data_IF_586688143954
#
_entry.id   IF_586688143954
#
_cell.length_a   1.000
_cell.length_b   1.000
_cell.length_c   1.000
_cell.angle_alpha   90.00
_cell.angle_beta   90.00
_cell.angle_gamma   90.00
#
_symmetry.space_group_name_H-M   'P 1'
#
loop_
_entity.id
_entity.type
_entity.pdbx_description
1 polymer ?
#
# COMPACT_ATOMS: atom_id res chain seq x y z
N UNK A 1 62.54 19.11 -5.84
CA UNK A 1 61.46 19.89 -6.19
C UNK A 1 60.22 18.48 -6.13
N UNK A 2 60.45 18.14 -5.17
CA UNK A 2 58.96 16.68 -5.25
C UNK A 2 58.28 16.14 -4.04
N UNK A 3 58.77 16.65 -2.89
CA UNK A 3 58.23 15.89 -1.84
C UNK A 3 57.57 16.87 -1.03
N UNK A 4 57.37 17.97 -1.17
CA UNK A 4 56.65 18.68 -0.62
C UNK A 4 55.35 18.75 -0.74
N UNK A 5 54.47 18.47 -1.68
CA UNK A 5 53.17 18.08 -2.34
C UNK A 5 52.29 17.45 -1.94
N UNK A 6 52.78 15.94 -1.19
CA UNK A 6 52.15 14.83 -0.92
C UNK A 6 51.39 15.22 0.74
N UNK A 7 52.57 15.86 1.43
CA UNK A 7 52.02 15.82 2.64
C UNK A 7 50.73 16.61 2.92
N UNK A 8 50.57 18.01 2.14
CA UNK A 8 50.16 18.84 2.04
C UNK A 8 48.90 18.50 1.55
N UNK A 9 48.38 17.66 0.59
CA UNK A 9 47.25 16.68 0.06
C UNK A 9 47.19 15.85 1.36
N UNK A 10 47.50 15.43 2.12
CA UNK A 10 47.31 14.53 2.83
C UNK A 10 46.67 14.81 4.35
N UNK A 11 47.34 16.17 4.61
CA UNK A 11 46.70 17.18 5.94
C UNK A 11 45.61 17.89 5.59
N UNK A 12 45.32 18.00 4.36
CA UNK A 12 44.12 18.96 3.66
C UNK A 12 42.90 18.02 3.07
N UNK A 13 43.12 16.63 3.14
CA UNK A 13 42.52 15.51 3.43
C UNK A 13 41.77 15.02 4.77
N UNK A 14 43.07 15.13 5.73
CA UNK A 14 42.35 14.80 7.11
C UNK A 14 41.66 16.07 7.83
N UNK A 15 42.23 17.27 7.39
CA UNK A 15 41.53 18.17 8.18
C UNK A 15 39.65 18.67 7.37
N UNK A 16 39.97 17.80 6.20
CA UNK A 16 38.08 18.44 5.42
C UNK A 16 37.38 16.87 6.18
N UNK A 17 38.37 15.88 6.84
CA UNK A 17 37.58 14.55 6.87
C UNK A 17 37.00 14.86 8.30
N UNK A 18 38.07 15.23 9.43
CA UNK A 18 38.44 16.09 10.47
C UNK A 18 36.29 16.95 10.74
N UNK A 19 36.69 18.15 9.89
CA UNK A 19 36.11 19.50 9.80
C UNK A 19 34.15 18.77 9.62
N UNK A 20 34.39 17.51 8.16
CA UNK A 20 33.04 16.85 8.10
C UNK A 20 32.55 16.22 9.47
N UNK A 21 33.64 15.23 10.04
CA UNK A 21 33.14 14.29 11.15
C UNK A 21 32.40 15.30 12.53
N UNK A 22 33.19 16.39 12.85
CA UNK A 22 32.73 17.25 13.79
C UNK A 22 31.40 18.30 13.29
N UNK A 23 31.27 18.86 12.29
CA UNK A 23 29.73 18.99 11.69
C UNK A 23 29.34 18.40 11.82
N UNK A 24 29.13 17.12 11.22
CA UNK A 24 28.29 15.93 11.71
C UNK A 24 27.53 15.38 13.07
N UNK A 25 28.54 15.77 13.96
CA UNK A 25 28.11 15.39 15.75
C UNK A 25 27.25 16.66 15.97
N UNK A 26 27.51 17.91 15.66
CA UNK A 26 26.64 18.44 15.84
C UNK A 26 25.14 18.35 15.00
N UNK A 27 25.41 17.97 14.29
CA UNK A 27 23.61 17.78 13.37
C UNK A 27 23.22 16.32 14.61
N UNK A 28 24.01 15.35 15.04
CA UNK A 28 23.18 14.11 15.84
C UNK A 28 22.79 14.71 16.74
N UNK A 29 23.73 15.49 17.25
CA UNK A 29 23.23 16.45 18.55
C UNK A 29 21.40 16.97 18.54
N UNK A 30 21.37 17.73 17.23
CA UNK A 30 20.66 18.58 17.33
C UNK A 30 19.66 17.77 17.13
N UNK A 31 19.45 16.58 16.52
CA UNK A 31 18.68 15.53 16.14
C UNK A 31 17.87 14.65 17.39
N UNK A 32 19.18 14.75 18.32
CA UNK A 32 18.36 14.18 19.63
C UNK A 32 17.80 15.01 20.91
N UNK A 33 17.83 15.85 20.44
CA UNK A 33 17.44 17.75 20.34
C UNK A 33 16.02 18.14 20.43
N UNK A 34 15.68 17.15 19.21
CA UNK A 34 14.48 17.28 18.33
C UNK A 34 13.83 16.39 18.86
N UNK A 35 14.00 15.11 19.32
CA UNK A 35 13.64 14.11 20.08
C UNK A 35 13.45 14.22 21.39
N UNK A 36 14.16 15.06 22.25
CA UNK A 36 13.80 14.85 23.45
C UNK A 36 12.76 15.63 24.24
N UNK A 37 12.46 15.55 25.31
CA UNK A 37 10.97 15.65 26.00
C UNK A 37 11.14 17.16 26.15
N UNK A 38 12.27 17.78 26.69
CA UNK A 38 12.57 19.32 26.65
C UNK A 38 11.65 20.07 25.59
N UNK A 39 11.07 20.83 25.86
CA UNK A 39 10.39 21.67 24.78
C UNK A 39 11.11 22.97 24.43
N UNK A 40 11.91 23.68 25.68
CA UNK A 40 13.03 24.65 25.12
C UNK A 40 13.88 24.30 24.28
N UNK A 41 14.78 23.18 24.73
CA UNK A 41 15.79 22.33 23.95
C UNK A 41 14.97 22.24 22.34
N UNK A 42 14.39 21.11 22.09
CA UNK A 42 13.76 20.88 21.16
C UNK A 42 12.95 22.20 19.94
N UNK A 43 12.78 23.27 20.60
CA UNK A 43 12.69 24.51 19.80
C UNK A 43 13.51 25.07 19.38
N UNK A 44 14.68 25.08 20.28
CA UNK A 44 16.16 25.90 19.23
C UNK A 44 16.65 25.01 18.83
N UNK A 45 16.82 23.69 18.70
CA UNK A 45 17.27 22.12 17.90
C UNK A 45 16.89 22.65 16.46
N UNK A 46 14.74 23.06 16.45
CA UNK A 46 14.67 22.81 15.22
C UNK A 46 14.75 24.09 14.83
N UNK A 47 14.81 25.22 15.26
CA UNK A 47 15.45 26.88 14.74
C UNK A 47 16.96 26.18 14.07
N UNK A 48 17.32 25.90 14.82
CA UNK A 48 19.34 25.24 14.03
C UNK A 48 18.74 25.03 13.10
N UNK A 49 18.16 23.64 12.65
CA UNK A 49 18.41 22.93 11.87
C UNK A 49 17.59 23.43 10.41
N UNK A 50 16.71 24.51 10.89
CA UNK A 50 15.70 25.98 10.31
C UNK A 50 17.10 26.72 9.19
N UNK A 51 17.44 26.91 10.26
CA UNK A 51 18.74 28.02 9.74
C UNK A 51 19.86 27.15 8.66
N UNK A 52 20.12 26.19 8.81
CA UNK A 52 21.17 25.15 8.36
C UNK A 52 20.80 25.02 7.03
N UNK A 53 19.41 24.62 6.92
CA UNK A 53 18.88 24.04 5.86
C UNK A 53 18.75 25.74 4.58
N UNK A 54 18.70 26.29 5.55
CA UNK A 54 18.51 27.90 4.56
C UNK A 54 19.53 28.35 4.28
N UNK A 55 21.03 28.25 4.89
CA UNK A 55 22.08 28.75 4.59
C UNK A 55 23.23 28.12 3.94
N UNK A 56 23.09 26.66 4.46
CA UNK A 56 23.60 25.65 3.74
C UNK A 56 23.22 24.60 3.55
N UNK A 57 22.01 24.50 2.52
CA UNK A 57 21.37 22.96 1.68
C UNK A 57 21.91 22.10 1.58
N UNK A 58 23.00 22.15 0.68
CA UNK A 58 23.82 20.76 0.53
C UNK A 58 24.45 20.55 1.33
N UNK A 59 24.86 21.03 1.92
CA UNK A 59 25.70 20.41 3.19
C UNK A 59 24.76 19.75 4.86
N UNK A 60 23.74 20.38 4.44
CA UNK A 60 22.49 19.94 5.39
C UNK A 60 21.93 18.53 4.71
N UNK A 61 21.49 18.18 3.55
CA UNK A 61 21.57 16.82 3.04
C UNK A 61 22.71 16.19 2.93
N UNK A 62 24.30 16.56 2.90
CA UNK A 62 24.98 15.95 3.02
C UNK A 62 25.23 14.88 4.24
N UNK A 63 25.16 15.74 5.23
CA UNK A 63 25.04 15.25 6.77
C UNK A 63 23.95 14.31 7.24
N UNK A 64 22.89 14.67 6.41
CA UNK A 64 21.52 13.71 6.84
C UNK A 64 21.58 12.39 6.63
N UNK A 65 22.49 12.22 5.11
CA UNK A 65 23.18 11.24 4.52
C UNK A 65 24.02 10.63 5.43
N UNK A 66 25.13 11.33 5.76
CA UNK A 66 26.05 10.66 6.57
C UNK A 66 25.45 10.20 8.09
N UNK A 67 24.26 10.82 8.82
CA UNK A 67 24.01 10.25 9.83
C UNK A 67 23.31 8.96 9.46
N UNK A 68 22.14 8.74 8.42
CA UNK A 68 21.56 7.43 7.66
C UNK A 68 22.82 6.41 7.79
N UNK A 69 23.87 6.81 7.10
CA UNK A 69 25.04 5.46 6.86
C UNK A 69 25.52 5.15 8.07
N UNK A 70 25.15 5.72 9.38
CA UNK A 70 26.08 5.96 10.62
C UNK A 70 25.97 4.88 11.35
N UNK A 71 26.37 3.83 11.43
CA UNK A 71 25.71 2.45 12.36
C UNK A 71 26.24 2.39 13.52
N UNK A 72 27.03 3.34 13.92
CA UNK A 72 27.18 4.01 15.30
C UNK A 72 26.02 5.20 16.56
N UNK A 73 25.15 5.37 15.37
CA UNK A 73 24.11 6.27 15.42
C UNK A 73 23.18 5.80 15.98
N UNK A 74 22.00 5.86 17.41
CA UNK A 74 20.86 4.79 17.54
C UNK A 74 19.88 5.20 16.33
N UNK A 75 19.42 3.92 16.12
CA UNK A 75 18.20 3.69 15.44
C UNK A 75 17.04 4.55 14.90
N UNK A 76 16.53 5.43 15.78
CA UNK A 76 15.40 6.32 16.17
C UNK A 76 15.96 7.79 15.76
N UNK A 77 17.16 7.97 15.65
CA UNK A 77 17.82 9.49 15.18
C UNK A 77 17.99 9.35 13.74
N UNK A 78 18.64 8.19 13.38
CA UNK A 78 18.60 7.36 11.72
C UNK A 78 17.64 7.80 10.84
N UNK A 79 16.74 7.31 11.91
CA UNK A 79 15.10 7.47 11.51
C UNK A 79 14.84 8.48 11.20
N UNK A 80 14.67 9.33 12.07
CA UNK A 80 14.37 10.88 11.84
C UNK A 80 14.96 11.83 10.79
N UNK A 81 16.80 11.21 10.88
CA UNK A 81 17.51 11.91 9.68
C UNK A 81 16.86 11.57 8.22
N UNK A 82 15.75 10.19 8.28
CA UNK A 82 15.45 9.92 7.07
C UNK A 82 14.34 10.77 6.90
N UNK A 83 14.07 11.08 8.01
CA UNK A 83 12.22 11.70 6.98
C UNK A 83 12.92 12.72 7.15
N UNK A 84 13.47 13.77 7.88
CA UNK A 84 14.33 14.75 7.18
C UNK A 84 14.74 15.30 6.18
N UNK A 85 15.58 14.22 5.85
CA UNK A 85 16.01 14.19 4.19
C UNK A 85 14.77 14.10 3.03
N UNK A 86 13.75 12.98 3.71
CA UNK A 86 12.97 13.20 2.61
C UNK A 86 12.18 14.56 2.44
N UNK A 87 12.02 15.23 3.32
CA UNK A 87 11.46 16.70 3.73
C UNK A 87 12.06 17.65 2.49
N UNK A 88 13.73 17.39 2.98
CA UNK A 88 14.44 18.41 2.58
C UNK A 88 14.60 17.92 0.43
N UNK A 89 14.12 16.57 0.11
CA UNK A 89 14.20 16.50 -1.14
C UNK A 89 12.88 16.72 -1.73
N UNK A 90 12.08 17.06 -1.24
CA UNK A 90 10.65 17.76 -1.99
C UNK A 90 10.03 19.04 -2.43
N UNK A 91 9.11 18.84 -2.96
CA UNK A 91 8.74 20.33 -3.57
C UNK A 91 9.91 20.83 -4.84
N UNK A 92 9.91 19.73 -5.59
CA UNK A 92 11.57 19.31 -6.30
C UNK A 92 10.79 20.40 -7.77
N UNK A 93 9.42 20.51 -8.01
CA UNK A 93 8.44 21.77 -8.96
C UNK A 93 8.99 23.14 -8.19
N UNK A 94 9.83 23.24 -7.25
CA UNK A 94 9.43 24.97 -6.71
C UNK A 94 11.08 25.48 -6.78
N UNK A 95 11.19 26.51 -7.43
CA UNK A 95 12.85 26.89 -7.90
C UNK A 95 13.54 27.30 -6.62
N UNK A 96 12.87 27.55 -5.58
CA UNK A 96 13.31 27.71 -4.15
C UNK A 96 13.83 26.19 -3.64
N UNK A 97 13.28 25.42 -4.24
CA UNK A 97 13.30 24.17 -3.05
C UNK A 97 14.65 23.42 -3.15
N UNK A 98 15.08 22.96 -1.53
CA UNK A 98 16.43 22.45 -1.91
C UNK A 98 16.93 21.86 -2.45
N UNK A 99 15.83 20.88 -3.16
CA UNK A 99 16.38 20.18 -4.58
C UNK A 99 17.17 21.16 -5.86
N UNK A 100 16.22 22.09 -6.01
CA UNK A 100 16.58 22.72 -6.84
C UNK A 100 17.61 23.59 -7.06
N UNK A 101 18.33 23.56 -5.78
CA UNK A 101 19.20 24.32 -4.91
C UNK A 101 20.66 23.89 -4.99
N UNK A 102 20.48 22.33 -5.55
CA UNK A 102 21.23 21.27 -5.36
C UNK A 102 22.17 21.06 -6.71
N UNK A 103 21.61 21.61 -7.81
CA UNK A 103 22.05 21.47 -8.97
C UNK A 103 22.76 20.42 -9.29
N UNK A 104 23.91 19.90 -9.80
CA UNK A 104 24.97 18.73 -10.07
C UNK A 104 24.91 18.00 -8.91
N UNK A 105 24.59 18.22 -7.56
CA UNK A 105 24.62 17.48 -6.88
C UNK A 105 23.55 16.64 -6.61
N UNK A 106 22.39 16.37 -7.44
CA UNK A 106 21.00 15.63 -7.46
C UNK A 106 21.62 14.08 -7.88
N UNK A 107 22.87 14.56 -9.33
CA UNK A 107 22.94 12.96 -9.15
C UNK A 107 23.89 12.24 -8.24
N UNK A 108 24.27 12.56 -7.48
CA UNK A 108 24.95 12.24 -6.45
C UNK A 108 24.18 11.25 -4.91
N UNK A 109 22.78 12.82 -5.11
CA UNK A 109 21.87 12.21 -4.20
C UNK A 109 20.83 10.75 -4.58
N UNK A 110 20.84 10.98 -5.93
CA UNK A 110 20.12 9.27 -6.41
C UNK A 110 20.97 8.79 -6.14
N UNK A 111 22.06 8.85 -6.20
CA UNK A 111 23.09 7.64 -6.68
C UNK A 111 22.92 7.13 -5.22
N UNK A 112 23.30 7.83 -3.70
CA UNK A 112 23.55 7.62 -2.20
C UNK A 112 21.93 7.11 -1.90
N UNK A 113 21.09 7.23 -2.65
CA UNK A 113 19.66 7.04 -2.02
C UNK A 113 19.77 5.21 -2.52
N UNK A 114 20.01 4.96 -3.53
CA UNK A 114 20.05 3.67 -4.17
C UNK A 114 21.41 2.24 -3.97
N UNK A 115 22.57 2.91 -3.65
CA UNK A 115 23.57 2.76 -2.30
C UNK A 115 22.67 2.48 -1.14
N UNK A 116 22.34 2.83 -0.30
CA UNK A 116 21.57 3.24 0.77
C UNK A 116 20.45 1.89 1.19
N UNK A 117 19.80 1.71 0.03
CA UNK A 117 18.25 0.95 -0.15
C UNK A 117 18.98 -0.15 0.00
N UNK A 118 19.88 -0.63 -0.99
CA UNK A 118 20.48 -1.77 -1.63
C UNK A 118 20.97 -2.49 0.18
N UNK A 119 22.14 -1.18 0.53
CA UNK A 119 23.31 -1.76 1.40
C UNK A 119 22.30 -1.82 3.01
N UNK A 120 21.31 -0.80 3.43
CA UNK A 120 21.09 -0.76 4.92
C UNK A 120 20.29 -2.05 5.83
N UNK A 121 21.16 -2.38 6.52
CA UNK A 121 21.18 -3.53 7.29
C UNK A 121 19.60 -3.16 7.86
N UNK A 122 19.15 -2.34 8.91
CA UNK A 122 18.61 -2.14 10.04
C UNK A 122 16.65 -1.76 9.32
N UNK A 123 16.02 -3.07 8.88
CA UNK A 123 14.45 -2.60 8.37
C UNK A 123 13.96 -1.30 8.30
N UNK A 124 13.85 -0.51 9.82
CA UNK A 124 12.90 0.01 9.59
C UNK A 124 13.88 1.66 9.04
N UNK A 125 14.96 1.74 8.86
CA UNK A 125 16.02 2.78 8.53
C UNK A 125 15.42 2.76 6.92
N UNK A 126 15.76 1.17 6.42
CA UNK A 126 15.56 1.08 4.89
C UNK A 126 14.33 1.67 4.61
N UNK A 127 13.08 0.89 5.03
CA UNK A 127 12.07 1.17 5.27
C UNK A 127 11.80 2.85 4.68
N UNK A 128 12.37 4.02 5.44
CA UNK A 128 12.65 4.96 5.23
C UNK A 128 13.46 5.49 4.03
N UNK A 129 14.89 4.90 3.53
CA UNK A 129 15.21 5.02 2.93
C UNK A 129 14.41 4.94 1.32
N UNK A 130 13.63 3.51 1.40
CA UNK A 130 12.65 3.58 0.52
C UNK A 130 11.60 4.39 -0.24
N UNK A 131 11.21 5.02 1.11
CA UNK A 131 10.38 5.92 1.13
C UNK A 131 10.77 7.19 0.34
N UNK A 132 11.73 7.98 0.78
CA UNK A 132 12.45 8.95 0.23
C UNK A 132 12.72 8.44 -0.82
N UNK A 133 13.24 7.19 -1.73
CA UNK A 133 13.12 6.63 -3.23
C UNK A 133 11.92 6.74 -3.71
N UNK A 134 10.73 6.86 -3.55
CA UNK A 134 10.06 6.26 -3.96
C UNK A 134 9.19 7.88 -3.71
N UNK A 135 9.07 8.83 -3.30
CA UNK A 135 8.84 10.02 -3.02
C UNK A 135 9.61 10.83 -3.90
N UNK A 136 10.78 10.69 -3.87
CA UNK A 136 11.77 11.77 -5.07
C UNK A 136 10.94 10.97 -6.31
N UNK A 137 11.46 10.01 -6.82
CA UNK A 137 11.06 9.55 -8.27
C UNK A 137 9.57 9.95 -8.31
N UNK A 138 8.32 9.72 -7.66
CA UNK A 138 7.31 10.26 -8.30
C UNK A 138 7.00 11.99 -8.16
N UNK A 139 7.95 12.53 -7.52
CA UNK A 139 8.13 14.14 -7.78
C UNK A 139 8.71 14.35 -9.25
N UNK A 140 9.92 13.76 -9.74
CA UNK A 140 11.42 13.71 -10.75
C UNK A 140 10.75 13.16 -11.92
N UNK A 141 10.15 11.74 -11.85
CA UNK A 141 9.52 11.28 -13.07
C UNK A 141 8.27 11.57 -13.08
N UNK A 142 8.74 12.32 -14.58
CA UNK A 142 7.36 12.67 -15.25
C UNK A 142 6.95 12.16 -16.56
N UNK A 143 6.05 11.08 -17.14
CA UNK A 143 6.12 10.31 -18.26
C UNK A 143 4.99 10.50 -19.08
N UNK A 144 4.73 11.27 -20.12
CA UNK A 144 3.36 11.12 -20.94
C UNK A 144 2.68 9.92 -21.21
N UNK A 145 1.16 9.58 -20.59
CA UNK A 145 0.89 8.53 -20.66
C UNK A 145 0.64 7.46 -21.97
N UNK A 146 0.72 8.57 -23.13
CA UNK A 146 1.23 8.06 -24.65
C UNK A 146 2.52 7.32 -24.97
N UNK A 147 3.45 7.33 -23.67
CA UNK A 147 4.90 6.83 -24.17
C UNK A 147 4.58 5.09 -23.57
N UNK A 148 5.98 4.78 -23.92
CA UNK A 148 6.08 3.79 -23.51
C UNK A 148 8.09 3.56 -23.53
N UNK A 149 8.72 4.38 -22.83
CA UNK A 149 9.90 4.37 -22.91
C UNK A 149 10.42 3.39 -22.28
N UNK A 150 11.73 2.70 -22.59
CA UNK A 150 12.55 1.86 -21.99
C UNK A 150 13.33 2.09 -20.64
N UNK A 151 12.95 3.21 -20.25
CA UNK A 151 13.64 3.51 -18.56
C UNK A 151 13.04 5.18 -18.46
N UNK A 152 13.26 5.55 -17.16
CA UNK A 152 12.94 6.62 -16.84
C UNK A 152 13.86 7.55 -16.67
N UNK A 153 14.09 8.39 -17.80
CA UNK A 153 14.83 9.48 -18.72
C UNK A 153 15.53 10.14 -16.92
N UNK A 154 14.78 10.84 -16.29
CA UNK A 154 15.04 11.68 -15.24
C UNK A 154 15.75 10.50 -13.68
N UNK A 155 15.65 9.57 -13.74
CA UNK A 155 16.29 8.58 -13.42
C UNK A 155 16.56 7.27 -13.95
N UNK A 156 17.79 7.46 -14.68
CA UNK A 156 17.81 6.17 -15.40
C UNK A 156 18.37 5.13 -14.51
N UNK A 157 19.47 4.97 -14.07
CA UNK A 157 19.49 4.27 -12.54
C UNK A 157 18.40 3.39 -12.04
N UNK A 158 17.60 4.01 -11.32
CA UNK A 158 16.31 3.57 -10.54
C UNK A 158 15.42 2.06 -10.79
N UNK A 159 15.18 1.67 -11.98
CA UNK A 159 14.35 0.70 -12.44
C UNK A 159 15.24 -0.02 -12.55
N UNK A 160 16.41 -0.19 -12.91
CA UNK A 160 17.68 -1.35 -13.20
C UNK A 160 17.91 -2.02 -11.93
N UNK A 161 18.30 -0.80 -10.77
CA UNK A 161 18.63 -0.93 -9.56
C UNK A 161 17.36 -1.80 -9.21
N UNK A 162 16.79 -1.75 -8.67
CA UNK A 162 15.33 -2.14 -8.24
C UNK A 162 14.88 -3.39 -8.67
N UNK A 163 14.98 -3.41 -10.37
CA UNK A 163 15.13 -4.89 -10.79
C UNK A 163 16.10 -6.18 -10.31
N UNK A 164 17.06 -5.62 -10.12
CA UNK A 164 18.54 -6.56 -10.08
C UNK A 164 17.94 -7.01 -8.78
N UNK A 165 17.97 -6.26 -7.67
CA UNK A 165 17.89 -6.67 -6.37
C UNK A 165 16.51 -7.43 -5.55
N UNK A 166 15.18 -7.30 -6.50
CA UNK A 166 14.22 -7.64 -6.63
C UNK A 166 14.19 -9.64 -7.46
N UNK A 167 14.77 -9.51 -8.07
CA UNK A 167 15.09 -10.75 -8.93
C UNK A 167 16.61 -11.34 -8.53
N UNK A 168 17.39 -11.08 -7.42
CA UNK A 168 18.28 -11.38 -6.60
C UNK A 168 17.74 -12.07 -5.62
N UNK A 169 17.64 -13.70 -5.52
CA UNK A 169 17.16 -14.63 -3.79
C UNK A 169 18.18 -14.53 -3.11
N UNK A 170 19.68 -14.36 -3.60
CA UNK A 170 20.50 -14.28 -2.72
C UNK A 170 20.64 -13.55 -1.27
N UNK A 171 19.99 -12.04 -2.07
CA UNK A 171 19.82 -11.28 -1.16
C UNK A 171 18.72 -10.77 0.23
N UNK A 172 18.91 -10.62 0.84
CA UNK A 172 18.19 -10.01 2.02
C UNK A 172 16.53 -10.04 1.52
N UNK A 173 15.67 -10.96 2.49
CA UNK A 173 14.22 -10.68 1.70
C UNK A 173 13.18 -10.06 2.03
N UNK A 174 14.14 -8.89 3.11
CA UNK A 174 13.14 -7.57 3.30
C UNK A 174 13.63 -6.43 2.50
N UNK A 175 15.14 -6.63 2.16
CA UNK A 175 15.50 -5.48 1.28
C UNK A 175 14.84 -5.40 -0.34
N UNK A 176 14.65 -7.10 -0.52
CA UNK A 176 13.88 -7.34 -2.05
C UNK A 176 12.74 -6.86 -1.82
N UNK A 177 11.60 -7.08 -0.28
CA UNK A 177 10.51 -6.33 -0.42
C UNK A 177 10.01 -4.90 -0.19
N UNK A 178 11.15 -4.61 0.41
CA UNK A 178 11.26 -3.15 0.05
C UNK A 178 11.35 -2.11 -1.15
N UNK A 179 12.12 -2.78 -2.33
CA UNK A 179 11.97 -2.63 -3.85
C UNK A 179 10.72 -3.01 -4.18
N UNK A 180 10.51 -4.02 -3.74
CA UNK A 180 8.85 -4.53 -4.37
C UNK A 180 7.71 -2.89 -4.17
N UNK A 181 8.04 -2.96 -2.56
CA UNK A 181 7.40 -2.02 -2.53
C UNK A 181 7.53 -0.88 -3.09
N UNK A 182 8.52 -0.08 -3.18
CA UNK A 182 8.95 0.90 -3.69
C UNK A 182 8.82 1.01 -5.00
N UNK A 183 8.68 0.36 -6.26
CA UNK A 183 7.69 -0.01 -7.83
C UNK A 183 6.15 0.35 -6.89
N UNK A 184 5.94 -0.30 -6.30
CA UNK A 184 4.27 -0.34 -6.34
C UNK A 184 3.87 1.65 -6.05
N UNK A 185 5.02 1.73 -4.88
CA UNK A 185 4.23 3.46 -4.40
C UNK A 185 4.62 4.55 -5.90
N UNK A 186 5.80 3.78 -6.56
CA UNK A 186 5.96 4.13 -8.18
C UNK A 186 5.15 4.31 -9.28
N UNK A 187 4.24 3.60 -9.47
CA UNK A 187 3.64 2.73 -10.73
C UNK A 187 3.21 4.53 -11.19
N UNK A 188 2.33 5.07 -9.99
CA UNK A 188 1.78 5.95 -11.01
C UNK A 188 2.58 6.83 -11.68
N UNK A 189 4.59 6.66 -11.71
CA UNK A 189 5.14 7.66 -12.12
C UNK A 189 5.82 6.54 -13.17
N UNK A 190 5.44 5.46 -13.09
CA UNK A 190 6.66 4.49 -13.75
C UNK A 190 5.80 3.57 -14.32
N UNK A 191 4.23 3.49 -14.49
CA UNK A 191 3.56 1.89 -15.31
C UNK A 191 3.95 2.19 -16.76
N UNK A 192 4.63 3.28 -17.42
CA UNK A 192 4.91 3.04 -18.91
C UNK A 192 5.94 2.71 -18.89
N UNK A 193 7.02 2.12 -17.81
CA UNK A 193 8.26 1.86 -18.33
C UNK A 193 7.79 0.17 -18.00
N UNK A 194 7.15 -0.11 -17.08
CA UNK A 194 6.65 -1.49 -16.52
C UNK A 194 6.10 -1.98 -17.43
N UNK A 195 4.94 -1.16 -18.35
CA UNK A 195 4.33 -1.81 -19.72
C UNK A 195 5.37 -1.87 -21.11
N UNK A 196 6.22 -0.97 -21.32
CA UNK A 196 7.57 -0.79 -22.31
C UNK A 196 8.10 -2.55 -22.28
N UNK A 197 8.52 -2.83 -21.26
CA UNK A 197 9.13 -4.11 -20.76
C UNK A 197 8.13 -5.14 -20.46
N UNK A 198 6.95 -5.48 -20.75
CA UNK A 198 5.43 -6.27 -19.69
C UNK A 198 5.90 -7.64 -19.92
N UNK A 199 6.81 -8.18 -20.79
CA UNK A 199 7.04 -9.32 -20.67
C UNK A 199 8.11 -9.71 -19.47
N UNK A 200 8.93 -9.00 -19.48
CA UNK A 200 9.97 -8.43 -18.42
C UNK A 200 8.86 -8.62 -16.95
N UNK A 201 8.63 -7.43 -16.67
CA UNK A 201 7.35 -7.25 -15.79
C UNK A 201 6.50 -8.52 -15.26
N UNK A 202 6.21 -9.20 -15.81
CA UNK A 202 5.30 -10.32 -15.60
C UNK A 202 6.31 -11.18 -15.10
N UNK A 203 7.62 -11.88 -15.40
CA UNK A 203 7.93 -12.61 -15.07
C UNK A 203 8.71 -11.97 -13.71
N UNK A 204 9.29 -10.79 -13.18
CA UNK A 204 9.42 -10.50 -12.21
C UNK A 204 8.48 -10.75 -11.45
N UNK A 205 7.07 -10.08 -11.68
CA UNK A 205 5.96 -10.09 -10.84
C UNK A 205 5.84 -11.60 -10.23
N UNK A 206 5.72 -12.62 -11.63
CA UNK A 206 5.67 -14.55 -10.89
C UNK A 206 6.58 -14.25 -9.99
N UNK A 207 7.80 -14.41 -10.35
CA UNK A 207 9.13 -14.88 -9.32
C UNK A 207 8.22 -14.03 -8.08
N UNK A 208 8.29 -12.63 -7.57
CA UNK A 208 7.78 -12.30 -6.53
C UNK A 208 6.65 -13.13 -5.76
N UNK A 209 5.52 -13.25 -6.52
CA UNK A 209 4.22 -13.63 -6.68
C UNK A 209 4.33 -15.50 -5.77
N UNK A 210 5.15 -15.67 -6.25
CA UNK A 210 5.58 -17.21 -5.88
C UNK A 210 6.91 -17.40 -5.18
N UNK A 211 7.31 -16.23 -4.35
CA UNK A 211 8.74 -16.82 -3.37
C UNK A 211 8.38 -17.16 -2.01
N UNK A 212 9.17 -18.32 -2.40
CA UNK A 212 9.06 -19.33 -1.12
C UNK A 212 9.87 -18.97 0.68
N UNK A 213 10.66 -17.78 0.50
CA UNK A 213 11.03 -16.70 1.74
C UNK A 213 10.46 -16.22 2.66
N UNK A 214 9.76 -15.43 1.15
CA UNK A 214 9.09 -14.24 2.23
C UNK A 214 7.50 -13.58 1.82
N UNK A 215 6.69 -13.78 2.84
CA UNK A 215 5.11 -13.33 2.58
C UNK A 215 5.17 -11.18 2.33
N UNK A 216 6.13 -10.96 2.64
CA UNK A 216 6.39 -9.67 2.54
C UNK A 216 6.75 -9.66 1.20
N UNK A 217 7.44 -10.34 0.65
CA UNK A 217 7.88 -10.02 -1.20
C UNK A 217 6.35 -10.52 -2.07
N UNK A 218 5.73 -11.52 -1.89
CA UNK A 218 4.53 -11.97 -2.03
C UNK A 218 3.40 -11.05 -1.71
N UNK A 219 3.27 -10.16 -0.79
CA UNK A 219 2.19 -9.14 -0.68
C UNK A 219 2.37 -8.17 -1.59
N UNK A 220 3.87 -7.79 -1.11
CA UNK A 220 4.05 -6.47 -2.30
C UNK A 220 3.84 -6.59 -4.08
N UNK A 221 4.21 -7.76 -4.30
CA UNK A 221 3.91 -8.02 -5.73
C UNK A 221 2.81 -8.32 -5.89
N UNK A 222 1.68 -8.94 -5.11
CA UNK A 222 0.21 -8.73 -5.36
C UNK A 222 -0.31 -7.72 -5.31
N UNK A 223 0.04 -6.79 -4.57
CA UNK A 223 -0.66 -5.03 -4.66
C UNK A 223 -0.22 -4.57 -5.90
N UNK A 224 1.26 -4.59 -5.93
CA UNK A 224 2.14 -3.70 -6.93
C UNK A 224 1.27 -4.45 -8.81
N UNK A 225 0.86 -5.49 -8.73
CA UNK A 225 -0.04 -6.26 -9.67
C UNK A 225 -1.20 -5.55 -9.82
N UNK A 226 -2.23 -5.48 -8.20
CA UNK A 226 -3.37 -4.19 -8.53
C UNK A 226 -3.30 -2.34 -9.17
N UNK A 227 -2.25 -2.31 -8.49
CA UNK A 227 -1.48 -1.13 -9.06
C UNK A 227 -1.22 -1.08 -10.48
N UNK A 228 -0.98 -1.90 -10.74
CA UNK A 228 -0.41 -1.78 -12.37
C UNK A 228 -1.71 -1.96 -13.06
N UNK A 229 -2.99 -2.43 -12.89
CA UNK A 229 -3.94 -2.95 -13.46
C UNK A 229 -5.09 -1.57 -13.37
N UNK A 230 -4.62 -0.36 -12.48
CA UNK A 230 -5.36 0.29 -12.05
C UNK A 230 -4.75 1.54 -12.69
N UNK A 231 -3.10 1.72 -12.95
CA UNK A 231 -2.96 2.77 -12.96
C UNK A 231 -2.71 2.55 -15.22
N UNK A 232 -3.01 1.31 -15.51
CA UNK A 232 -2.67 1.61 -17.03
C UNK A 232 -3.75 1.47 -17.93
N UNK A 233 -3.61 2.48 -18.62
CA UNK A 233 -4.79 3.12 -19.72
C UNK A 233 -5.75 2.27 -20.46
N UNK A 234 -5.06 1.03 -21.15
CA UNK A 234 -5.39 0.82 -22.10
C UNK A 234 -6.14 -1.15 -21.55
N UNK A 235 -6.80 -1.77 -22.06
CA UNK A 235 -7.17 -3.30 -22.21
C UNK A 235 -5.91 -3.87 -22.47
N UNK A 236 -5.38 -3.97 -23.71
CA UNK A 236 -4.53 -4.82 -23.87
C UNK A 236 -3.09 -4.76 -23.04
N UNK A 237 -2.89 -3.49 -22.49
CA UNK A 237 -1.71 -3.50 -21.68
C UNK A 237 -1.49 -4.54 -20.38
N UNK A 238 -3.82 -4.05 -19.95
CA UNK A 238 -3.34 -4.82 -18.93
C UNK A 238 -3.42 -6.63 -18.91
N UNK A 239 -4.34 -6.92 -19.84
CA UNK A 239 -4.41 -8.46 -20.64
C UNK A 239 -2.87 -9.25 -20.52
N UNK A 240 -2.32 -8.24 -20.18
CA UNK A 240 -0.63 -9.70 -20.28
C UNK A 240 -0.78 -9.97 -18.94
N UNK A 241 -1.15 -9.01 -17.85
CA UNK A 241 -0.86 -9.40 -16.35
C UNK A 241 -1.52 -10.42 -15.87
N UNK A 242 -3.07 -10.70 -17.10
CA UNK A 242 -4.58 -11.33 -16.52
C UNK A 242 -3.86 -13.18 -15.61
N UNK A 243 -2.42 -13.78 -16.73
CA UNK A 243 -2.04 -15.04 -16.16
C UNK A 243 -1.80 -14.87 -14.43
N UNK A 244 -1.45 -13.85 -13.80
CA UNK A 244 -0.50 -13.55 -12.55
C UNK A 244 -1.87 -13.71 -11.47
N UNK A 245 -3.13 -13.29 -11.95
CA UNK A 245 -4.33 -12.92 -11.05
C UNK A 245 -4.50 -14.65 -9.90
N UNK A 246 -4.26 -15.73 -10.57
CA UNK A 246 -4.12 -17.34 -9.86
C UNK A 246 -3.09 -16.98 -8.89
N UNK A 247 -2.17 -16.59 -8.63
CA UNK A 247 -1.17 -16.38 -7.81
C UNK A 247 -0.83 -15.44 -6.98
N UNK A 248 -1.80 -14.33 -6.87
CA UNK A 248 -2.45 -13.38 -6.09
C UNK A 248 -3.10 -13.98 -5.66
N UNK A 249 -4.34 -14.51 -5.67
CA UNK A 249 -5.39 -15.25 -5.20
C UNK A 249 -4.88 -16.16 -4.34
N UNK A 250 -3.85 -16.61 -4.29
CA UNK A 250 -2.76 -18.01 -3.86
C UNK A 250 -1.85 -16.91 -2.55
N UNK A 251 -1.72 -15.60 -3.26
CA UNK A 251 -0.84 -14.93 -1.59
C UNK A 251 -1.87 -14.28 -0.53
N UNK A 252 -2.90 -14.39 -1.17
CA UNK A 252 -3.91 -13.28 -0.12
C UNK A 252 -4.95 -14.40 0.77
N UNK A 253 -4.71 -15.66 -0.20
CA UNK A 253 -5.76 -17.04 1.13
C UNK A 253 -4.75 -17.59 1.54
N UNK A 254 -3.05 -17.40 1.56
CA UNK A 254 -2.01 -17.49 2.05
C UNK A 254 -2.06 -16.81 3.44
N UNK A 255 -1.75 -15.15 3.14
CA UNK A 255 -2.17 -14.66 4.54
C UNK A 255 -3.26 -14.23 5.32
N UNK A 256 -4.60 -15.01 4.57
CA UNK A 256 -5.61 -15.60 5.43
C UNK A 256 -5.20 -16.41 6.49
N UNK A 257 -4.55 -17.40 6.20
CA UNK A 257 -4.56 -18.58 6.96
C UNK A 257 -2.88 -18.68 7.89
N UNK A 258 -2.89 -17.51 8.39
CA UNK A 258 -1.86 -17.18 9.41
C UNK A 258 -0.84 -16.40 9.25
N UNK A 259 -0.67 -15.53 8.13
CA UNK A 259 -0.12 -14.51 7.57
C UNK A 259 0.19 -13.04 7.98
N UNK A 260 1.07 -12.05 8.04
CA UNK A 260 0.65 -11.15 8.85
C UNK A 260 -0.37 -10.53 8.22
N UNK A 261 -1.48 -9.93 9.11
CA UNK A 261 -2.62 -9.47 9.11
C UNK A 261 -2.71 -7.57 8.29
N UNK A 262 -1.78 -6.54 8.45
CA UNK A 262 -1.63 -5.90 7.83
C UNK A 262 -1.31 -5.78 6.50
N UNK A 263 -0.50 -6.90 5.92
CA UNK A 263 -0.45 -7.29 4.89
C UNK A 263 -1.31 -7.79 3.74
N UNK A 264 -2.19 -8.34 4.73
CA UNK A 264 -3.66 -8.83 4.47
C UNK A 264 -4.18 -7.96 4.13
N UNK A 265 -4.94 -6.89 5.04
CA UNK A 265 -5.65 -5.84 4.91
C UNK A 265 -5.16 -4.69 3.60
N UNK A 266 -3.86 -4.64 3.35
CA UNK A 266 -3.52 -3.94 2.71
C UNK A 266 -3.43 -4.72 1.22
N UNK A 267 -3.81 -5.64 1.00
CA UNK A 267 -3.96 -6.44 -0.31
C UNK A 267 -5.47 -6.90 -0.79
N UNK A 268 -6.33 -6.97 0.25
CA UNK A 268 -7.69 -7.08 0.49
C UNK A 268 -8.22 -5.20 -0.11
N UNK A 269 -7.46 -4.49 0.02
CA UNK A 269 -7.59 -2.91 -0.04
C UNK A 269 -7.50 -2.90 -1.49
N UNK A 270 -6.13 -3.18 -1.81
CA UNK A 270 -5.83 -3.33 -3.54
C UNK A 270 -6.63 -3.74 -4.56
N UNK A 271 -7.49 -4.69 -3.69
CA UNK A 271 -8.15 -5.67 -4.97
C UNK A 271 -9.94 -5.16 -4.72
N UNK A 272 -10.19 -4.07 -4.53
CA UNK A 272 -11.44 -3.30 -3.80
C UNK A 272 -11.40 -2.92 -5.68
N UNK A 273 -12.53 -2.75 -6.03
CA UNK A 273 -12.73 -2.72 -8.36
C UNK A 273 -13.13 -1.27 -8.49
N UNK A 274 -12.25 -1.16 -9.30
CA UNK A 274 -13.42 -0.08 -10.23
C UNK A 274 -13.53 -0.62 -11.40
N UNK A 275 -14.39 0.19 -12.02
CA UNK A 275 -14.98 -0.28 -13.60
C UNK A 275 -13.93 -0.85 -14.17
N UNK A 276 -12.85 -0.38 -14.39
CA UNK A 276 -11.64 -0.77 -14.87
C UNK A 276 -10.72 -2.11 -14.67
N UNK A 277 -10.76 -2.17 -13.01
CA UNK A 277 -10.29 -3.50 -12.79
C UNK A 277 -11.08 -4.31 -12.68
N UNK A 278 -12.13 -4.37 -12.48
CA UNK A 278 -13.08 -5.48 -12.27
C UNK A 278 -13.36 -5.70 -14.25
N UNK A 279 -12.97 -5.35 -14.84
CA UNK A 279 -12.91 -5.61 -16.14
C UNK A 279 -12.35 -6.77 -16.46
N UNK A 280 -10.61 -6.78 -15.81
CA UNK A 280 -9.91 -7.33 -16.01
C UNK A 280 -9.69 -8.49 -15.35
N UNK A 281 -10.46 -8.67 -13.99
CA UNK A 281 -10.32 -9.38 -12.86
C UNK A 281 -11.40 -10.58 -13.37
N UNK A 282 -12.92 -10.02 -14.29
CA UNK A 282 -14.18 -10.59 -14.44
C UNK A 282 -13.76 -12.67 -14.42
N UNK A 283 -12.98 -12.79 -15.43
CA UNK A 283 -12.57 -14.36 -15.80
C UNK A 283 -12.60 -15.02 -14.59
N UNK A 284 -11.41 -14.22 -13.21
CA UNK A 284 -10.95 -15.31 -12.10
C UNK A 284 -11.70 -14.96 -11.03
N UNK A 285 -13.08 -14.10 -10.96
CA UNK A 285 -14.23 -14.11 -9.59
C UNK A 285 -14.32 -15.16 -9.15
N UNK A 286 -15.25 -15.77 -10.08
CA UNK A 286 -15.90 -17.00 -9.59
C UNK A 286 -15.04 -18.65 -9.50
N UNK A 287 -14.04 -18.17 -9.73
CA UNK A 287 -12.88 -19.88 -9.80
C UNK A 287 -11.79 -19.55 -8.46
N UNK A 288 -11.80 -18.12 -8.15
CA UNK A 288 -10.36 -17.88 -7.23
C UNK A 288 -10.84 -17.08 -6.04
N UNK A 289 -11.55 -16.02 -6.90
CA UNK A 289 -12.04 -14.58 -5.75
C UNK A 289 -12.84 -14.85 -4.92
N UNK A 290 -13.89 -14.77 -5.33
CA UNK A 290 -15.08 -15.33 -4.62
C UNK A 290 -14.83 -16.45 -3.43
N UNK A 291 -14.39 -17.59 -3.77
CA UNK A 291 -14.05 -18.56 -2.50
C UNK A 291 -13.55 -18.04 -1.78
N UNK A 292 -12.39 -17.30 -2.49
CA UNK A 292 -11.32 -16.51 -0.94
C UNK A 292 -11.84 -15.61 0.15
N UNK A 293 -12.58 -14.87 -0.43
CA UNK A 293 -13.14 -13.39 0.24
C UNK A 293 -14.32 -13.84 0.68
N UNK A 294 -15.03 -14.60 0.75
CA UNK A 294 -16.26 -15.47 1.49
C UNK A 294 -15.77 -15.92 2.61
N UNK A 295 -14.20 -16.93 2.28
CA UNK A 295 -13.73 -17.37 3.65
C UNK A 295 -13.56 -16.41 4.48
N UNK A 296 -12.73 -15.51 4.25
CA UNK A 296 -12.42 -14.49 4.77
C UNK A 296 -13.49 -13.67 5.74
N UNK A 297 -14.24 -12.89 4.77
CA UNK A 297 -15.42 -12.33 5.23
C UNK A 297 -16.21 -13.12 6.41
N UNK A 298 -16.63 -14.10 6.33
CA UNK A 298 -16.99 -15.03 6.97
C UNK A 298 -16.67 -15.43 8.38
N UNK A 299 -15.26 -15.69 8.17
CA UNK A 299 -14.63 -16.65 9.45
C UNK A 299 -13.45 -16.40 10.02
N UNK A 300 -12.72 -15.12 9.15
CA UNK A 300 -11.73 -14.15 10.31
C UNK A 300 -11.87 -13.53 11.29
N UNK A 301 -10.87 -13.84 11.84
CA UNK A 301 -11.33 -13.59 13.47
C UNK A 301 -11.07 -11.97 13.86
N UNK A 302 -10.62 -11.13 12.83
CA UNK A 302 -10.71 -9.85 12.80
C UNK A 302 -11.87 -8.89 12.34
N UNK A 303 -12.56 -8.32 12.94
CA UNK A 303 -13.59 -7.80 11.80
C UNK A 303 -13.30 -6.68 10.96
N UNK A 304 -12.06 -5.99 10.89
CA UNK A 304 -12.16 -4.85 9.99
C UNK A 304 -11.34 -5.62 8.78
N UNK A 305 -10.54 -6.76 8.66
CA UNK A 305 -10.11 -7.52 7.65
C UNK A 305 -11.18 -8.18 6.72
N UNK A 306 -12.68 -8.65 7.91
CA UNK A 306 -13.69 -8.93 7.13
C UNK A 306 -14.30 -8.24 6.58
N UNK A 307 -14.53 -7.14 6.82
CA UNK A 307 -15.06 -5.63 5.65
C UNK A 307 -14.38 -5.61 4.30
N UNK A 308 -13.33 -5.84 4.96
CA UNK A 308 -12.37 -4.99 3.72
C UNK A 308 -12.75 -6.86 2.67
N UNK A 309 -12.52 -8.29 2.71
CA UNK A 309 -13.07 -8.86 2.25
C UNK A 309 -14.38 -8.82 1.34
N UNK A 310 -15.20 -8.59 2.11
CA UNK A 310 -16.78 -7.96 2.16
C UNK A 310 -16.71 -6.71 0.63
N UNK A 311 -16.15 -6.08 0.73
CA UNK A 311 -15.72 -4.64 -0.10
C UNK A 311 -15.34 -5.11 -1.10
N UNK A 312 -14.76 -6.08 -1.02
CA UNK A 312 -13.61 -6.66 -2.80
C UNK A 312 -14.87 -7.49 -3.40
N UNK A 313 -15.70 -7.91 -2.68
CA UNK A 313 -17.10 -8.61 -3.20
C UNK A 313 -18.47 -7.58 -3.99
N UNK A 314 -18.50 -6.26 -2.82
CA UNK A 314 -19.65 -5.47 -3.30
C UNK A 314 -19.48 -4.65 -4.33
N UNK A 315 -17.82 -4.31 -3.91
CA UNK A 315 -17.11 -3.54 -5.20
C UNK A 315 -17.53 -4.41 -6.34
N UNK A 316 -17.17 -4.98 -7.01
CA UNK A 316 -17.10 -6.12 -8.11
C UNK A 316 -18.58 -6.00 -8.58
N UNK A 317 -19.31 -6.35 -7.61
CA UNK A 317 -21.13 -6.42 -7.90
C UNK A 317 -21.27 -5.14 -8.21
N UNK A 318 -21.20 -3.86 -7.91
CA UNK A 318 -21.71 -2.41 -8.17
C UNK A 318 -20.90 -2.32 -9.64
N UNK A 319 -19.68 -2.68 -9.84
CA UNK A 319 -18.85 -2.59 -11.37
C UNK A 319 -19.74 -3.36 -12.24
N UNK A 320 -19.62 -4.62 -12.20
CA UNK A 320 -20.06 -5.70 -13.37
C UNK A 320 -21.00 -6.56 -12.84
N UNK A 321 -22.53 -6.41 -12.42
CA UNK A 321 -23.75 -6.92 -11.86
C UNK A 321 -24.02 -8.17 -12.58
N UNK A 322 -23.96 -7.96 -14.32
CA UNK A 322 -24.60 -9.08 -14.78
C UNK A 322 -22.99 -9.89 -15.03
N UNK A 323 -21.70 -10.06 -14.86
CA UNK A 323 -20.91 -10.66 -14.22
C UNK A 323 -21.09 -11.69 -13.16
N UNK A 324 -21.40 -11.18 -12.07
CA UNK A 324 -21.71 -11.50 -10.83
C UNK A 324 -22.31 -12.72 -10.92
N UNK A 325 -23.62 -12.42 -11.42
CA UNK A 325 -25.06 -13.27 -11.57
C UNK A 325 -24.35 -14.18 -12.45
N UNK A 326 -23.56 -14.63 -13.09
CA UNK A 326 -22.91 -15.43 -13.96
C UNK A 326 -21.86 -16.56 -13.07
N UNK A 327 -21.73 -15.73 -11.80
CA UNK A 327 -21.14 -17.03 -11.08
C UNK A 327 -21.67 -17.88 -10.38
N UNK A 328 -21.74 -19.01 -10.60
CA UNK A 328 -22.23 -19.94 -9.74
C UNK A 328 -22.74 -20.19 -8.25
N UNK A 329 -24.23 -19.85 -7.99
CA UNK A 329 -24.46 -19.68 -5.99
C UNK A 329 -24.15 -18.16 -5.83
N UNK A 330 -23.62 -17.09 -6.70
CA UNK A 330 -22.62 -15.71 -6.13
C UNK A 330 -23.41 -15.26 -5.11
N UNK A 331 -24.95 -15.04 -5.17
CA UNK A 331 -25.98 -14.67 -4.53
C UNK A 331 -25.63 -15.24 -2.82
N UNK A 332 -25.97 -16.41 -2.82
CA UNK A 332 -26.58 -17.10 -2.28
C UNK A 332 -25.29 -16.78 -0.98
N UNK A 333 -23.74 -16.87 -1.56
CA UNK A 333 -22.68 -16.77 -1.06
C UNK A 333 -22.44 -15.28 -0.33
N UNK A 334 -22.84 -14.62 -1.46
CA UNK A 334 -22.42 -13.01 -0.73
C UNK A 334 -23.29 -13.10 0.26
N UNK A 335 -24.58 -13.08 0.67
CA UNK A 335 -25.63 -13.06 1.05
C UNK A 335 -25.56 -13.51 2.40
N UNK A 336 -24.81 -15.16 2.53
CA UNK A 336 -24.33 -16.15 4.02
C UNK A 336 -23.46 -15.17 4.39
N UNK A 337 -22.54 -14.24 3.69
CA UNK A 337 -21.40 -13.50 4.25
C UNK A 337 -21.78 -12.38 4.92
N UNK A 338 -23.01 -11.63 4.46
CA UNK A 338 -23.70 -10.22 4.80
C UNK A 338 -24.44 -10.16 5.80
N UNK A 339 -25.58 -11.91 6.37
CA UNK A 339 -25.83 -12.03 7.23
C UNK A 339 -25.25 -12.56 8.32
N UNK A 340 -24.33 -12.91 8.11
CA UNK A 340 -23.47 -12.97 9.07
C UNK A 340 -22.62 -12.19 9.83
N UNK A 341 -22.41 -11.54 9.31
CA UNK A 341 -22.11 -10.02 9.62
C UNK A 341 -22.90 -9.29 10.37
N UNK A 342 -24.35 -9.15 9.52
CA UNK A 342 -25.85 -8.82 9.95
C UNK A 342 -25.82 -9.59 12.02
N UNK A 343 -25.54 -10.47 12.03
CA UNK A 343 -25.67 -11.40 13.08
C UNK A 343 -24.65 -11.02 14.47
N UNK A 344 -23.57 -10.14 13.89
CA UNK A 344 -22.91 -9.52 14.70
C UNK A 344 -23.24 -8.54 15.76
N UNK A 345 -24.58 -8.64 16.18
CA UNK A 345 -24.91 -7.82 17.65
C UNK A 345 -24.02 -8.26 19.02
N UNK A 346 -24.50 -7.36 20.21
CA UNK A 346 -24.15 -7.88 21.48
C UNK A 346 -24.93 -9.10 21.94
N UNK A 347 -24.35 -9.66 22.71
CA UNK A 347 -25.15 -10.64 23.01
C UNK A 347 -26.31 -10.47 24.14
N UNK A 348 -26.27 -9.55 24.97
CA UNK A 348 -27.38 -8.30 25.75
C UNK A 348 -28.26 -7.42 24.95
N UNK A 349 -29.53 -7.88 24.87
CA UNK A 349 -30.66 -6.81 24.19
C UNK A 349 -30.26 -5.89 24.61
N UNK A 350 -30.30 -5.54 26.04
CA UNK A 350 -30.34 -4.10 27.02
C UNK A 350 -29.19 -3.61 26.08
N UNK A 351 -27.77 -3.73 26.63
CA UNK A 351 -26.28 -3.11 26.09
C UNK A 351 -26.70 -3.17 24.41
N UNK A 352 -27.19 -3.59 23.58
CA UNK A 352 -27.32 -3.39 22.16
C UNK A 352 -28.35 -1.95 21.67
N UNK A 353 -29.50 -2.53 22.60
CA UNK A 353 -30.94 -1.54 22.43
C UNK A 353 -30.43 0.12 23.24
N UNK A 354 -29.40 -0.02 24.15
CA UNK A 354 -28.53 1.12 24.25
C UNK A 354 -27.73 2.09 23.59
N UNK A 355 -26.77 0.96 22.71
CA UNK A 355 -25.63 1.51 21.55
C UNK A 355 -26.67 1.66 20.34
N UNK A 356 -27.63 1.44 20.13
CA UNK A 356 -28.51 2.30 18.86
C UNK A 356 -29.44 3.21 19.30
N UNK A 357 -29.36 3.99 20.78
CA UNK A 357 -29.84 5.52 21.09
C UNK A 357 -29.08 5.90 21.01
N UNK A 358 -27.56 5.80 21.43
CA UNK A 358 -26.52 6.77 21.47
C UNK A 358 -26.19 6.93 19.70
N UNK A 359 -26.74 6.61 18.96
CA UNK A 359 -26.38 6.33 17.76
C UNK A 359 -25.06 6.58 17.20
N UNK A 360 -24.42 5.74 17.86
CA UNK A 360 -23.20 5.63 17.55
C UNK A 360 -23.08 5.03 16.07
N UNK A 361 -22.17 6.34 15.52
CA UNK A 361 -22.52 5.61 13.80
C UNK A 361 -20.54 4.66 13.89
N UNK A 362 -20.75 3.97 14.70
CA UNK A 362 -19.68 2.81 14.46
C UNK A 362 -19.61 1.87 13.34
N UNK A 363 -18.49 2.17 12.57
CA UNK A 363 -18.58 1.08 11.16
C UNK A 363 -18.64 -0.43 11.80
N UNK A 364 -19.42 -1.24 12.85
CA UNK A 364 -19.31 -2.32 13.47
C UNK A 364 -19.69 -2.89 12.06
N UNK A 365 -19.66 -4.31 12.69
CA UNK A 365 -20.34 -5.63 11.55
C UNK A 365 -21.31 -5.81 11.05
N UNK A 366 -22.09 -5.53 12.02
CA UNK A 366 -23.74 -5.21 11.59
C UNK A 366 -24.28 -4.08 10.53
N UNK A 367 -23.49 -3.01 10.44
CA UNK A 367 -23.85 -1.97 10.23
C UNK A 367 -23.21 -2.05 8.27
N UNK A 368 -21.55 -2.84 8.72
CA UNK A 368 -21.13 -3.28 7.15
C UNK A 368 -22.17 -4.52 6.45
N UNK A 369 -23.14 -5.55 6.95
CA UNK A 369 -23.68 -6.52 7.05
C UNK A 369 -24.95 -5.81 6.13
N UNK A 370 -25.21 -4.74 6.65
CA UNK A 370 -26.52 -3.91 6.30
C UNK A 370 -26.08 -3.16 4.77
N UNK A 371 -25.21 -2.40 4.95
CA UNK A 371 -24.85 -2.00 3.69
C UNK A 371 -24.42 -2.86 2.84
N UNK A 372 -23.26 -3.91 2.76
CA UNK A 372 -23.13 -4.50 1.61
C UNK A 372 -24.39 -5.26 0.81
N UNK A 373 -25.77 -5.69 1.94
CA UNK A 373 -26.84 -6.34 1.29
C UNK A 373 -27.58 -5.41 0.80
N UNK A 374 -27.55 -3.91 1.08
CA UNK A 374 -28.32 -2.77 -0.29
C UNK A 374 -27.58 -2.96 -0.93
N UNK A 375 -26.39 -2.48 -1.17
CA UNK A 375 -25.29 -1.95 -1.78
C UNK A 375 -25.47 -3.41 -3.44
N UNK A 376 -25.24 -4.15 -2.82
CA UNK A 376 -25.42 -5.23 -3.75
C UNK A 376 -26.74 -5.87 -4.63
N UNK A 377 -28.15 -5.58 -3.39
CA UNK A 377 -29.52 -5.62 -4.01
C UNK A 377 -29.70 -4.15 -5.05
N UNK A 378 -29.20 -3.42 -4.82
CA UNK A 378 -29.22 -1.63 -5.82
C UNK A 378 -28.30 -2.31 -6.89
N UNK A 379 -27.52 -2.73 -6.16
CA UNK A 379 -26.65 -2.94 -8.03
C UNK A 379 -27.12 -3.98 -8.98
N UNK A 380 -27.95 -5.08 -8.37
CA UNK A 380 -28.62 -5.88 -9.25
C UNK A 380 -30.10 -5.50 -9.57
N UNK A 381 -30.52 -4.58 -8.96
CA UNK A 381 -31.94 -3.84 -9.37
C UNK A 381 -31.39 -2.32 -10.84
N UNK A 382 -30.28 -2.09 -10.61
CA UNK A 382 -30.00 -1.15 -11.55
C UNK A 382 -29.93 -1.63 -12.91
N UNK A 383 -29.45 -2.98 -13.10
CA UNK A 383 -29.45 -3.80 -14.25
C UNK A 383 -30.78 -5.09 -14.55
N UNK A 384 -31.98 -4.51 -14.04
CA UNK A 384 -32.73 -5.12 -13.70
C UNK A 384 -33.31 -6.61 -13.52
N UNK A 385 -32.22 -7.01 -12.49
CA UNK A 385 -31.89 -8.49 -11.78
C UNK A 385 -32.29 -8.56 -10.61
N UNK A 386 -33.06 -7.81 -9.77
CA UNK A 386 -33.66 -7.50 -8.57
C UNK A 386 -34.24 -8.99 -7.93
N UNK A 387 -35.03 -9.67 -8.69
CA UNK A 387 -35.81 -10.61 -8.36
C UNK A 387 -34.95 -12.25 -7.78
N UNK A 388 -33.61 -12.39 -8.70
CA UNK A 388 -32.76 -13.44 -8.04
C UNK A 388 -32.21 -13.20 -6.90
N UNK A 389 -31.99 -11.89 -6.36
CA UNK A 389 -31.96 -11.43 -4.42
C UNK A 389 -32.82 -11.62 -3.95
N UNK A 390 -34.17 -11.79 -4.32
CA UNK A 390 -35.72 -11.78 -3.64
C UNK A 390 -35.82 -13.23 -3.06
N UNK A 391 -35.59 -14.26 -4.62
CA UNK A 391 -35.37 -15.27 -4.16
C UNK A 391 -34.61 -16.14 -3.17
N UNK A 392 -33.61 -15.50 -3.22
CA UNK A 392 -32.28 -15.67 -2.04
C UNK A 392 -32.82 -15.66 -0.61
N UNK A 393 -32.95 -14.37 -0.82
CA UNK A 393 -33.17 -14.09 0.76
C UNK A 393 -34.51 -14.25 1.26
N UNK A 394 -35.60 -14.29 0.28
CA UNK A 394 -37.04 -15.55 1.14
C UNK A 394 -36.71 -16.31 1.99
N UNK A 395 -36.08 -16.94 1.86
CA UNK A 395 -35.84 -18.43 2.62
C UNK A 395 -35.30 -18.03 4.16
N UNK A 396 -34.28 -17.40 3.91
CA UNK A 396 -33.49 -16.69 4.93
C UNK A 396 -34.72 -16.11 5.81
N UNK A 397 -35.46 -14.55 5.82
CA UNK A 397 -35.82 -13.68 6.21
C UNK A 397 -37.32 -14.93 6.94
N UNK A 398 -38.06 -15.58 6.46
CA UNK A 398 -38.77 -16.74 6.68
C UNK A 398 -38.23 -17.28 7.85
N UNK A 399 -37.34 -17.69 7.86
CA UNK A 399 -36.57 -18.77 8.79
C UNK A 399 -35.98 -17.88 10.19
N UNK A 400 -35.82 -16.29 9.61
CA UNK A 400 -35.55 -15.97 10.95
C UNK A 400 -36.17 -15.48 12.09
N UNK A 401 -37.73 -14.89 11.59
CA UNK A 401 -38.96 -15.17 12.02
C UNK A 401 -39.45 -16.29 12.69
N UNK A 402 -38.96 -17.55 12.10
CA UNK A 402 -39.23 -18.69 12.88
C UNK A 402 -37.89 -19.20 14.52
N UNK A 403 -36.79 -18.56 13.93
CA UNK A 403 -35.99 -19.07 14.63
C UNK A 403 -36.25 -18.84 16.58
N UNK A 404 -36.82 -18.16 17.25
CA UNK A 404 -37.21 -17.74 17.74
C UNK A 404 -35.89 -16.74 19.23
N UNK A 405 -34.54 -16.48 18.23
CA UNK A 405 -33.54 -15.75 18.66
C UNK A 405 -34.19 -14.18 18.24
N UNK A 406 -33.72 -13.29 19.27
CA UNK A 406 -33.85 -11.82 18.59
C UNK A 406 -32.84 -11.21 17.48
N UNK A 407 -31.38 -12.24 17.73
CA UNK A 407 -30.48 -11.43 16.84
C UNK A 407 -30.90 -11.94 15.49
N UNK A 408 -31.39 -13.06 15.13
CA UNK A 408 -32.00 -13.69 13.81
C UNK A 408 -33.48 -12.77 13.69
N UNK A 409 -34.05 -12.62 14.26
CA UNK A 409 -35.20 -12.17 14.21
C UNK A 409 -34.81 -10.20 13.66
N UNK A 410 -34.05 -9.89 14.50
CA UNK A 410 -33.80 -8.85 13.88
C UNK A 410 -32.94 -8.57 12.59
N UNK A 411 -31.52 -9.24 12.31
CA UNK A 411 -31.31 -9.48 11.15
C UNK A 411 -32.14 -10.19 9.64
N UNK A 412 -33.51 -10.51 9.82
CA UNK A 412 -35.10 -10.94 9.58
C UNK A 412 -35.14 -9.51 8.83
N UNK A 413 -35.73 -8.48 10.41
CA UNK A 413 -36.09 -7.28 9.86
C UNK A 413 -35.45 -6.47 9.16
N UNK A 414 -33.89 -6.13 9.44
CA UNK A 414 -33.52 -5.68 8.20
C UNK A 414 -32.81 -5.72 7.21
N UNK A 415 -32.55 -6.91 6.91
CA UNK A 415 -32.70 -7.52 5.47
C UNK A 415 -34.02 -7.43 4.56
N UNK A 416 -35.22 -7.76 5.24
CA UNK A 416 -36.21 -6.68 4.83
C UNK A 416 -36.71 -5.85 4.65
N UNK A 417 -36.27 -4.86 5.33
CA UNK A 417 -36.23 -3.05 5.30
C UNK A 417 -35.22 -3.11 4.20
N UNK A 418 -33.99 -3.57 3.76
CA UNK A 418 -33.41 -2.92 2.91
C UNK A 418 -33.64 -3.57 1.61
N UNK A 419 -34.50 -4.19 1.63
CA UNK A 419 -34.74 -4.69 0.17
C UNK A 419 -36.35 -3.81 0.00
N UNK A 420 -37.17 -3.27 0.65
CA UNK A 420 -38.69 -3.15 0.79
C UNK A 420 -38.76 -1.84 -0.39
N UNK A 421 -37.12 -1.43 -0.79
CA UNK A 421 -37.10 0.06 -1.85
C UNK A 421 -37.14 -0.39 -3.18
N UNK A 422 -36.65 -1.66 -3.26
CA UNK A 422 -36.38 -2.84 -4.78
C UNK A 422 -38.03 -3.74 -5.01
N UNK A 423 -38.77 -3.99 -3.89
CA UNK A 423 -39.68 -4.44 -4.63
C UNK A 423 -40.81 -4.05 -5.10
N UNK A 424 -40.99 -3.87 -6.74
CA UNK A 424 -41.88 -3.35 -7.59
C UNK A 424 -43.07 -3.42 -6.76
N UNK A 425 -44.50 -2.94 -6.90
CA UNK A 425 -45.52 -3.12 -6.49
C UNK A 425 -46.45 -4.19 -7.48
#
# INVERSE_FOLDING_TARGET
FGSSCIFGKQFCFHLEHLCKFFLMEGLVETLRQIQGNDNALRKEAEKRFTEAKASQPGQTVEHLFGVVESTQVEQPVREQSAVLLRQCLGKVNDADSIWSKLGAAQQQVRAKLLQLLEGEPVPQVRRQVADIVQSLGNQIIDIDEEQRPANCEQWPELMPMLIRVVCDTSKDSGVRADCVWAVKELVLSVWQVLIASGDQTVQVLKLCLTDAGSEAVRANAATLLCEIVENTTTKSDRARFAPLVPDLCTVVAALAQGGDKKLLDTALQALQMTPESADFFKEYVGSHMMPMCVAIGKSYSDGDTRKLAVEVIVSMAESKPKTMLKVQGYLQQAFDVFITLLGNMDEDLEAWAEELEEGDDSEDQHQCGKEALDRVCRAMHRVEQFAPCLEVLKPFIAASFQSGDWKQTTSGIVALSQISEYIDE
#
